data_IF_580064759373
#
_entry.id   IF_580064759373
#
_cell.length_a   1.000
_cell.length_b   1.000
_cell.length_c   1.000
_cell.angle_alpha   90.00
_cell.angle_beta   90.00
_cell.angle_gamma   90.00
#
_symmetry.space_group_name_H-M   'P 1'
#
loop_
_entity.id
_entity.type
_entity.pdbx_description
1 polymer ?
#
# COMPACT_ATOMS: atom_id res chain seq x y z
N UNK A 1 -82.04 -28.10 -33.87
CA UNK A 1 -81.37 -27.33 -34.92
C UNK A 1 -79.39 -27.49 -33.00
N UNK A 2 -78.28 -27.75 -33.95
CA UNK A 2 -77.11 -27.66 -33.26
C UNK A 2 -76.95 -25.71 -32.45
N UNK A 3 -76.86 -26.42 -31.11
CA UNK A 3 -76.03 -25.31 -30.10
C UNK A 3 -75.33 -25.37 -30.00
N UNK A 4 -73.99 -24.45 -30.65
CA UNK A 4 -72.67 -24.41 -30.57
C UNK A 4 -72.36 -23.48 -29.23
N UNK A 5 -71.89 -24.00 -28.37
CA UNK A 5 -71.42 -23.45 -27.10
C UNK A 5 -69.79 -22.97 -27.29
N UNK A 6 -69.44 -21.63 -27.41
CA UNK A 6 -68.01 -21.08 -27.68
C UNK A 6 -67.49 -21.04 -26.12
N UNK A 7 -66.87 -22.27 -25.21
CA UNK A 7 -66.03 -21.84 -24.63
C UNK A 7 -65.34 -20.88 -24.42
N UNK A 8 -64.54 -19.69 -24.19
CA UNK A 8 -63.91 -18.80 -24.31
C UNK A 8 -62.66 -18.67 -23.09
N UNK A 9 -62.17 -19.88 -23.06
CA UNK A 9 -61.09 -19.90 -21.82
C UNK A 9 -60.31 -18.15 -21.79
N UNK A 10 -60.18 -17.80 -21.15
CA UNK A 10 -59.33 -16.32 -21.39
C UNK A 10 -58.06 -17.24 -20.73
N UNK A 11 -57.02 -17.58 -21.43
CA UNK A 11 -55.53 -17.57 -20.54
C UNK A 11 -54.89 -16.49 -19.90
N UNK A 12 -55.06 -16.34 -18.76
CA UNK A 12 -55.11 -15.05 -18.31
C UNK A 12 -53.05 -15.34 -17.83
N UNK A 13 -52.51 -14.67 -19.22
CA UNK A 13 -50.75 -14.72 -18.77
C UNK A 13 -50.52 -13.37 -17.64
N UNK A 14 -50.51 -14.04 -16.49
CA UNK A 14 -49.46 -13.19 -15.75
C UNK A 14 -48.59 -12.87 -15.91
N UNK A 15 -47.60 -11.93 -16.87
CA UNK A 15 -46.59 -12.14 -17.58
C UNK A 15 -45.69 -10.94 -16.37
N UNK A 16 -45.11 -10.79 -15.12
CA UNK A 16 -44.67 -10.24 -14.53
C UNK A 16 -43.16 -10.16 -14.29
N UNK A 17 -42.54 -10.88 -15.19
CA UNK A 17 -41.21 -10.67 -15.35
C UNK A 17 -40.60 -10.41 -16.87
N UNK A 18 -39.58 -9.61 -17.00
CA UNK A 18 -39.30 -9.05 -18.22
C UNK A 18 -38.09 -9.64 -18.90
N UNK A 19 -37.62 -10.49 -19.99
CA UNK A 19 -36.40 -11.12 -19.78
C UNK A 19 -35.94 -10.65 -21.40
N UNK A 20 -34.75 -10.02 -20.93
CA UNK A 20 -34.02 -9.79 -22.66
C UNK A 20 -33.31 -10.79 -23.03
N UNK A 21 -33.59 -11.40 -23.70
CA UNK A 21 -32.32 -12.36 -24.52
C UNK A 21 -32.58 -13.57 -23.59
N UNK A 22 -33.59 -14.16 -22.55
CA UNK A 22 -33.63 -15.40 -22.05
C UNK A 22 -35.12 -15.33 -22.33
N UNK A 23 -35.59 -16.43 -22.33
CA UNK A 23 -36.78 -16.77 -22.66
C UNK A 23 -37.82 -17.91 -21.61
N UNK A 24 -37.11 -17.92 -20.10
CA UNK A 24 -37.33 -18.36 -18.83
C UNK A 24 -36.61 -17.16 -18.25
N UNK A 25 -36.78 -16.02 -17.87
CA UNK A 25 -36.66 -15.42 -16.88
C UNK A 25 -37.00 -15.89 -15.57
N UNK A 26 -36.50 -15.74 -14.86
CA UNK A 26 -36.05 -16.41 -12.91
C UNK A 26 -36.20 -14.95 -12.31
N UNK A 27 -36.43 -14.12 -12.95
CA UNK A 27 -36.17 -12.58 -11.87
C UNK A 27 -37.19 -11.61 -13.03
N UNK A 28 -37.62 -10.62 -12.36
CA UNK A 28 -38.24 -9.46 -12.50
C UNK A 28 -37.72 -8.93 -13.67
N UNK A 29 -36.44 -8.56 -13.94
CA UNK A 29 -35.89 -8.57 -15.10
C UNK A 29 -34.58 -9.27 -15.28
N UNK A 30 -34.08 -10.12 -16.41
CA UNK A 30 -33.58 -10.84 -16.66
C UNK A 30 -32.69 -10.84 -18.01
N UNK A 31 -31.19 -10.74 -18.05
CA UNK A 31 -30.72 -9.97 -19.20
C UNK A 31 -29.16 -10.91 -18.94
N UNK A 32 -29.26 -12.26 -20.26
CA UNK A 32 -29.04 -12.86 -20.36
C UNK A 32 -28.21 -12.42 -21.98
N UNK A 33 -26.69 -11.80 -21.46
CA UNK A 33 -25.52 -11.31 -22.53
C UNK A 33 -25.35 -12.47 -23.92
N UNK A 34 -25.50 -12.03 -25.05
CA UNK A 34 -25.06 -13.17 -26.20
C UNK A 34 -23.87 -13.48 -26.03
N UNK A 35 -22.40 -12.77 -24.71
CA UNK A 35 -20.85 -13.51 -25.03
C UNK A 35 -20.81 -13.70 -23.51
N UNK A 36 -19.46 -14.25 -23.63
CA UNK A 36 -19.16 -14.46 -21.95
C UNK A 36 -17.95 -13.87 -21.81
N UNK A 37 -16.92 -13.36 -22.88
CA UNK A 37 -15.60 -12.80 -22.70
C UNK A 37 -15.45 -10.76 -22.67
N UNK A 38 -14.50 -10.28 -21.82
CA UNK A 38 -14.37 -8.99 -21.65
C UNK A 38 -14.37 -8.39 -22.44
N UNK A 39 -14.22 -8.94 -23.92
CA UNK A 39 -14.79 -8.51 -25.13
C UNK A 39 -16.36 -7.75 -26.07
N UNK A 40 -17.00 -8.19 -24.53
CA UNK A 40 -18.51 -7.39 -25.26
C UNK A 40 -19.21 -7.31 -23.69
N UNK A 41 -20.24 -6.58 -23.69
CA UNK A 41 -20.81 -6.05 -22.71
C UNK A 41 -22.55 -6.72 -22.01
N UNK A 42 -22.93 -6.86 -20.74
CA UNK A 42 -23.94 -7.48 -20.87
C UNK A 42 -25.00 -6.10 -20.64
N UNK A 43 -24.90 -5.38 -19.76
CA UNK A 43 -25.13 -4.20 -19.59
C UNK A 43 -24.18 -2.58 -20.32
N UNK A 44 -24.82 -1.60 -20.94
CA UNK A 44 -24.17 -0.38 -21.18
C UNK A 44 -25.16 1.10 -21.15
N UNK A 45 -24.78 1.47 -20.29
CA UNK A 45 -25.01 2.84 -20.45
C UNK A 45 -24.69 4.08 -20.24
N UNK A 46 -25.24 4.84 -21.70
CA UNK A 46 -24.73 5.65 -22.15
C UNK A 46 -25.21 7.49 -21.86
N UNK A 47 -25.25 8.12 -21.64
CA UNK A 47 -25.33 9.66 -21.99
C UNK A 47 -26.21 9.75 -22.97
N UNK A 48 -26.82 11.30 -23.20
CA UNK A 48 -26.97 11.75 -24.49
C UNK A 48 -26.13 12.54 -25.26
N UNK A 49 -24.56 12.44 -24.77
CA UNK A 49 -23.37 13.31 -26.04
C UNK A 49 -23.32 11.25 -26.21
N UNK A 50 -23.19 10.42 -26.59
CA UNK A 50 -22.91 8.80 -26.69
C UNK A 50 -21.59 8.20 -25.63
N UNK A 51 -21.76 8.63 -24.10
CA UNK A 51 -20.40 7.87 -23.72
C UNK A 51 -21.04 7.23 -22.62
N UNK A 52 -20.21 6.43 -22.61
CA UNK A 52 -20.88 5.30 -21.06
C UNK A 52 -20.15 5.91 -19.72
N UNK A 53 -21.41 5.81 -19.00
CA UNK A 53 -21.40 6.13 -17.81
C UNK A 53 -21.57 4.80 -16.74
N UNK A 54 -21.99 3.72 -16.95
CA UNK A 54 -22.00 2.59 -16.08
C UNK A 54 -21.81 1.52 -17.41
N UNK A 55 -21.11 0.01 -17.19
CA UNK A 55 -21.06 -0.76 -17.15
C UNK A 55 -21.29 -2.03 -16.73
N UNK A 56 -21.82 -3.13 -17.67
CA UNK A 56 -21.27 -4.62 -16.96
C UNK A 56 -20.40 -5.26 -17.99
N UNK A 57 -19.53 -5.87 -18.01
CA UNK A 57 -19.07 -6.79 -18.97
C UNK A 57 -19.81 -8.24 -18.88
N UNK A 58 -19.03 -8.97 -20.08
CA UNK A 58 -19.40 -10.45 -20.27
C UNK A 58 -19.06 -11.64 -19.13
N UNK A 59 -17.98 -11.12 -18.17
CA UNK A 59 -16.73 -11.45 -17.75
C UNK A 59 -16.95 -10.87 -16.09
N UNK A 60 -18.15 -10.16 -16.22
CA UNK A 60 -18.58 -9.33 -15.04
C UNK A 60 -18.00 -8.10 -14.80
N UNK A 61 -16.74 -7.50 -15.08
CA UNK A 61 -16.47 -6.85 -14.55
C UNK A 61 -17.26 -5.36 -15.00
N UNK A 62 -17.30 -4.94 -13.79
CA UNK A 62 -18.25 -3.15 -13.80
C UNK A 62 -17.43 -2.05 -14.05
N UNK A 63 -17.65 -0.99 -14.46
CA UNK A 63 -17.18 0.09 -14.92
C UNK A 63 -18.31 0.99 -14.51
N UNK A 64 -17.41 2.33 -14.20
CA UNK A 64 -18.30 3.25 -13.55
C UNK A 64 -17.72 4.66 -14.50
N UNK A 65 -18.30 5.41 -15.39
CA UNK A 65 -17.27 6.53 -16.12
C UNK A 65 -16.19 5.82 -16.47
N UNK A 66 -16.30 4.83 -17.03
CA UNK A 66 -15.05 3.94 -17.94
C UNK A 66 -15.79 3.81 -19.41
N UNK A 67 -14.65 4.85 -20.41
CA UNK A 67 -14.81 4.74 -21.71
C UNK A 67 -14.94 3.53 -22.68
N UNK A 68 -13.91 2.24 -21.70
CA UNK A 68 -14.42 1.39 -22.99
C UNK A 68 -14.05 0.17 -21.77
N UNK A 69 -14.10 -1.01 -22.77
CA UNK A 69 -13.94 -2.70 -22.05
C UNK A 69 -12.81 -3.01 -21.93
N UNK A 70 -11.81 -2.39 -22.51
CA UNK A 70 -10.16 -2.50 -22.12
C UNK A 70 -9.73 -1.86 -20.63
N UNK A 71 -10.53 -0.25 -20.30
CA UNK A 71 -10.39 0.30 -19.74
C UNK A 71 -10.37 -0.21 -18.38
N UNK A 72 -11.18 -1.45 -18.20
CA UNK A 72 -11.54 -1.91 -16.90
C UNK A 72 -10.62 -2.84 -16.69
N UNK A 73 -9.66 -3.19 -15.91
CA UNK A 73 -8.51 -3.37 -15.76
C UNK A 73 -8.59 -4.52 -13.86
N UNK A 74 -10.03 -4.23 -13.63
CA UNK A 74 -10.17 -4.78 -11.90
C UNK A 74 -11.81 -5.18 -12.00
N UNK A 75 -12.60 -5.92 -10.94
CA UNK A 75 -13.66 -6.06 -11.30
C UNK A 75 -14.71 -4.99 -10.94
N UNK A 76 -14.05 -4.17 -10.03
CA UNK A 76 -15.00 -2.50 -10.27
C UNK A 76 -13.95 -1.30 -10.90
N UNK A 77 -14.31 -1.09 -12.08
CA UNK A 77 -13.62 0.23 -12.01
C UNK A 77 -14.07 1.66 -11.90
N UNK A 78 -13.63 2.07 -11.04
CA UNK A 78 -14.49 3.51 -11.30
C UNK A 78 -13.17 4.82 -11.33
N UNK A 79 -13.22 5.75 -12.35
CA UNK A 79 -12.78 6.46 -13.06
C UNK A 79 -13.61 7.58 -12.76
N UNK A 80 -12.86 8.35 -12.56
CA UNK A 80 -13.36 10.14 -11.77
C UNK A 80 -13.75 10.98 -13.00
N UNK A 81 -13.18 10.80 -14.31
CA UNK A 81 -13.17 11.92 -15.45
C UNK A 81 -12.03 12.87 -15.25
N UNK A 82 -12.07 13.12 -14.02
CA UNK A 82 -10.89 14.73 -13.71
C UNK A 82 -9.95 13.73 -12.59
N UNK A 83 -8.79 14.56 -12.32
CA UNK A 83 -8.12 14.50 -11.29
C UNK A 83 -8.58 15.66 -9.88
N UNK A 84 -9.32 16.03 -10.24
CA UNK A 84 -10.25 16.97 -9.38
C UNK A 84 -11.20 16.81 -8.38
N UNK A 85 -11.74 14.89 -9.03
CA UNK A 85 -12.82 14.47 -8.60
C UNK A 85 -12.37 13.09 -7.90
N UNK A 86 -12.66 13.05 -6.43
CA UNK A 86 -12.51 12.16 -5.77
C UNK A 86 -13.15 10.66 -6.42
N UNK A 87 -12.69 9.38 -7.00
CA UNK A 87 -12.81 8.63 -7.21
C UNK A 87 -13.58 8.04 -6.65
N UNK A 88 -13.97 7.37 -5.42
CA UNK A 88 -14.91 7.12 -4.37
C UNK A 88 -14.82 8.10 -3.06
N UNK A 89 -16.35 8.46 -2.76
CA UNK A 89 -16.77 9.31 -1.56
C UNK A 89 -17.46 8.27 -0.91
N UNK A 90 -17.09 8.10 0.48
CA UNK A 90 -17.98 7.55 1.35
C UNK A 90 -18.25 8.43 2.21
N UNK A 91 -19.75 9.08 2.03
CA UNK A 91 -20.44 10.03 3.17
C UNK A 91 -20.48 9.03 4.55
N UNK A 92 -20.84 9.38 5.25
CA UNK A 92 -21.37 9.06 6.92
C UNK A 92 -20.49 8.15 7.32
N UNK A 93 -19.38 8.01 7.25
CA UNK A 93 -18.39 7.07 7.61
C UNK A 93 -18.42 7.05 9.26
N UNK A 94 -19.02 6.25 9.70
CA UNK A 94 -19.08 6.30 11.32
C UNK A 94 -17.83 6.12 12.43
N UNK A 95 -18.16 7.32 12.47
CA UNK A 95 -16.31 8.01 13.81
C UNK A 95 -16.90 7.45 15.32
N UNK A 96 -15.62 7.45 15.75
CA UNK A 96 -15.57 6.85 17.48
C UNK A 96 -16.84 7.72 18.07
N UNK A 97 -16.99 8.93 17.82
CA UNK A 97 -17.64 9.71 18.68
C UNK A 97 -18.86 8.97 18.98
N UNK A 98 -19.74 8.44 18.00
CA UNK A 98 -21.07 8.41 18.18
C UNK A 98 -21.24 6.51 18.31
N UNK A 99 -20.57 6.17 19.41
CA UNK A 99 -20.91 4.63 19.62
C UNK A 99 -22.44 3.91 19.55
N UNK A 100 -23.00 3.77 18.45
CA UNK A 100 -24.35 2.46 18.29
C UNK A 100 -23.98 0.97 18.25
N UNK A 101 -24.07 0.50 19.66
CA UNK A 101 -23.76 -1.30 19.76
C UNK A 101 -24.66 -1.69 18.81
N UNK A 102 -24.54 -1.45 17.49
CA UNK A 102 -25.70 -2.27 17.07
C UNK A 102 -25.25 -2.82 15.88
N UNK A 103 -24.08 -2.57 15.00
CA UNK A 103 -23.61 -3.23 13.87
C UNK A 103 -22.15 -3.11 13.36
N UNK A 104 -21.70 -4.54 13.40
CA UNK A 104 -20.59 -5.05 13.04
C UNK A 104 -18.93 -4.62 13.19
N UNK A 105 -18.84 -3.24 13.27
CA UNK A 105 -17.57 -2.17 13.12
C UNK A 105 -17.05 -2.46 14.61
N UNK A 106 -15.45 -2.84 14.55
CA UNK A 106 -14.23 -2.68 15.52
C UNK A 106 -14.21 -1.33 15.16
N UNK A 107 -14.19 -0.76 16.32
CA UNK A 107 -13.70 0.99 16.31
C UNK A 107 -12.38 0.89 17.49
N UNK A 108 -11.63 -0.66 17.92
CA UNK A 108 -10.59 -0.55 18.34
C UNK A 108 -9.03 -0.56 17.19
N UNK A 109 -9.58 0.00 16.32
CA UNK A 109 -8.29 0.02 14.86
C UNK A 109 -8.31 1.20 14.44
N UNK A 110 -7.16 2.16 14.51
CA UNK A 110 -7.17 3.48 14.26
C UNK A 110 -6.11 3.46 13.03
N UNK A 111 -6.33 4.68 12.39
CA UNK A 111 -5.72 4.96 10.69
C UNK A 111 -6.27 5.56 10.21
N UNK A 112 -5.25 6.23 9.30
CA UNK A 112 -5.50 7.26 7.84
C UNK A 112 -5.13 6.97 6.62
N UNK A 113 -5.56 6.74 5.11
CA UNK A 113 -4.77 6.06 4.17
C UNK A 113 -3.73 5.56 4.10
N UNK A 114 -3.97 3.89 3.13
CA UNK A 114 -2.69 3.01 2.54
C UNK A 114 -3.36 2.28 1.04
N UNK A 115 -2.61 1.61 0.22
CA UNK A 115 -3.12 0.65 -0.77
C UNK A 115 -2.28 -0.58 -0.68
N UNK A 116 -3.12 -1.74 -0.01
CA UNK A 116 -2.17 -3.05 -0.02
C UNK A 116 -1.64 -3.96 -1.52
N UNK A 117 -0.33 -4.53 -1.70
CA UNK A 117 -0.16 -5.29 -3.13
C UNK A 117 -1.30 -5.71 -3.86
N UNK A 118 -2.77 -6.28 -3.59
CA UNK A 118 -3.37 -6.53 -3.99
C UNK A 118 -4.97 -5.09 -4.04
N UNK A 119 -4.62 -4.19 -3.97
CA UNK A 119 -5.13 -3.05 -4.72
C UNK A 119 -6.32 -2.65 -3.59
N UNK A 120 -6.49 -3.11 -2.13
CA UNK A 120 -7.10 -2.93 -1.06
C UNK A 120 -6.88 -1.47 -0.41
N UNK A 121 -7.53 -0.66 -0.30
CA UNK A 121 -7.61 0.87 0.62
C UNK A 121 -8.15 0.93 2.09
N UNK A 122 -7.09 0.72 2.58
CA UNK A 122 -6.96 0.85 4.49
C UNK A 122 -6.34 1.94 4.58
N UNK A 123 -5.23 1.88 5.71
CA UNK A 123 -4.94 3.02 6.57
C UNK A 123 -3.53 3.34 7.81
N UNK A 124 -2.85 4.19 7.70
CA UNK A 124 -1.82 4.16 8.09
C UNK A 124 -1.62 5.88 9.44
N UNK A 125 -0.68 6.63 8.97
CA UNK A 125 -0.19 8.26 9.83
C UNK A 125 0.57 8.92 8.48
N UNK A 126 0.73 9.72 8.02
CA UNK A 126 1.69 10.69 7.50
C UNK A 126 2.52 11.76 8.34
N UNK A 127 3.84 11.87 9.09
CA UNK A 127 4.13 12.96 9.36
C UNK A 127 4.40 14.17 7.79
N UNK A 128 4.41 13.72 6.91
CA UNK A 128 4.94 14.71 5.60
C UNK A 128 3.49 15.13 5.54
N UNK A 129 2.43 15.28 5.94
CA UNK A 129 1.26 16.41 6.09
C UNK A 129 1.55 17.19 6.86
N UNK A 130 2.68 17.07 8.11
CA UNK A 130 2.85 18.28 8.60
C UNK A 130 4.14 19.21 8.70
N UNK A 131 4.74 19.19 7.43
CA UNK A 131 6.36 19.79 6.76
C UNK A 131 6.34 19.03 5.84
N UNK A 132 6.58 20.06 4.55
CA UNK A 132 7.15 20.08 2.79
C UNK A 132 8.82 19.13 3.12
N UNK A 133 9.19 19.88 3.68
CA UNK A 133 10.82 19.23 4.43
C UNK A 133 10.84 17.56 4.76
N UNK A 134 9.66 17.21 5.22
CA UNK A 134 9.41 15.92 5.46
C UNK A 134 9.67 14.87 4.71
N UNK A 135 10.03 13.74 5.08
CA UNK A 135 10.26 12.48 3.56
C UNK A 135 10.05 11.05 4.62
N UNK A 136 9.86 10.12 3.35
CA UNK A 136 10.34 8.91 3.72
C UNK A 136 10.71 8.33 2.92
N UNK A 137 12.28 7.21 3.08
CA UNK A 137 12.91 6.70 2.51
C UNK A 137 12.91 4.71 2.42
N UNK A 138 11.83 4.72 2.23
CA UNK A 138 11.29 3.41 2.36
C UNK A 138 11.80 2.50 0.75
N UNK A 139 12.61 1.55 1.13
CA UNK A 139 13.17 0.48 -0.38
C UNK A 139 14.18 -0.29 0.16
N UNK A 140 14.56 -0.63 -1.11
CA UNK A 140 16.15 -1.95 -0.99
C UNK A 140 17.13 -0.99 -1.63
N UNK A 141 18.07 -1.52 -0.83
CA UNK A 141 19.24 -0.62 -0.64
C UNK A 141 20.57 -1.54 -0.85
N UNK A 142 21.92 -1.32 -1.57
CA UNK A 142 23.02 -1.90 -1.45
C UNK A 142 24.22 -1.37 -0.57
N UNK A 143 24.19 -2.12 0.41
CA UNK A 143 25.60 -1.48 1.16
C UNK A 143 26.91 -1.80 0.21
N UNK A 144 27.49 -0.95 0.34
CA UNK A 144 29.04 -1.56 0.03
C UNK A 144 30.11 -0.86 1.00
N UNK A 145 31.29 -0.66 0.85
CA UNK A 145 32.61 -0.56 1.57
C UNK A 145 32.14 1.13 1.69
N UNK A 146 31.81 1.69 0.61
CA UNK A 146 31.71 3.30 0.10
C UNK A 146 30.49 3.47 0.50
N UNK A 147 30.67 4.98 1.58
CA UNK A 147 29.77 5.66 1.99
C UNK A 147 28.56 6.14 1.78
N UNK A 148 27.74 5.66 1.18
CA UNK A 148 26.40 6.11 0.52
C UNK A 148 25.40 6.72 1.32
N UNK A 149 24.62 7.95 0.58
CA UNK A 149 23.73 8.53 1.46
C UNK A 149 22.31 7.86 1.59
N UNK A 150 21.98 7.73 2.53
CA UNK A 150 20.67 6.98 2.89
C UNK A 150 19.67 8.44 2.89
N UNK A 151 19.88 9.62 3.15
CA UNK A 151 18.70 10.83 3.20
C UNK A 151 19.53 11.96 3.74
N UNK A 152 19.00 12.92 3.34
CA UNK A 152 19.48 14.42 3.49
C UNK A 152 18.78 14.90 4.46
N UNK A 153 20.25 15.46 5.84
CA UNK A 153 19.33 16.03 6.62
C UNK A 153 19.40 17.34 6.95
N UNK A 154 18.40 17.79 7.73
CA UNK A 154 17.68 19.57 7.41
C UNK A 154 17.65 19.29 9.34
N UNK A 155 18.04 20.99 9.68
CA UNK A 155 17.61 21.46 11.07
C UNK A 155 16.90 20.96 11.55
N UNK A 156 16.50 20.48 12.90
CA UNK A 156 15.31 20.25 13.58
C UNK A 156 14.95 18.66 13.11
N UNK A 157 15.50 17.96 12.85
CA UNK A 157 15.18 16.70 12.36
C UNK A 157 15.04 15.39 13.57
N UNK A 158 14.19 14.68 13.33
CA UNK A 158 13.99 13.32 14.13
C UNK A 158 14.05 12.40 12.70
N UNK A 159 14.63 11.85 12.97
CA UNK A 159 14.95 10.24 11.39
C UNK A 159 14.63 9.24 12.25
N UNK A 160 13.52 8.06 11.70
CA UNK A 160 13.30 6.72 12.31
C UNK A 160 13.42 5.67 11.43
N UNK A 161 13.64 4.64 11.17
CA UNK A 161 13.55 3.54 10.09
C UNK A 161 13.76 2.00 10.56
N UNK A 162 13.16 1.08 10.29
CA UNK A 162 13.40 -0.23 10.55
C UNK A 162 14.44 -0.66 9.08
N UNK A 163 15.33 -1.56 9.61
CA UNK A 163 16.04 -2.28 8.31
C UNK A 163 15.41 -3.64 8.39
N UNK A 164 16.04 -4.65 7.76
CA UNK A 164 16.31 -5.74 7.85
C UNK A 164 16.97 -6.46 6.20
N UNK A 165 18.03 -7.09 6.60
CA UNK A 165 18.74 -7.88 5.39
C UNK A 165 17.83 -8.91 5.16
N UNK A 166 17.40 -9.12 3.74
CA UNK A 166 16.73 -9.74 3.07
C UNK A 166 17.57 -11.10 2.84
N UNK A 167 18.71 -11.38 2.79
CA UNK A 167 19.64 -12.70 2.70
C UNK A 167 20.50 -12.63 3.64
N UNK A 168 21.21 -13.57 4.36
CA UNK A 168 22.30 -14.22 5.22
C UNK A 168 23.69 -13.95 4.45
N UNK A 169 23.95 -12.54 4.94
CA UNK A 169 25.07 -11.36 3.76
C UNK A 169 25.87 -10.51 4.77
N UNK A 170 25.20 -10.54 6.13
CA UNK A 170 26.10 -9.58 7.22
C UNK A 170 27.16 -10.82 7.61
N UNK A 171 28.01 -10.44 8.67
CA UNK A 171 28.65 -11.19 9.48
C UNK A 171 29.10 -12.62 8.33
N UNK A 172 29.21 -13.39 8.99
CA UNK A 172 29.25 -15.33 8.23
C UNK A 172 28.02 -16.04 7.77
N UNK A 173 27.43 -15.11 7.14
CA UNK A 173 25.92 -15.31 6.33
C UNK A 173 24.71 -15.05 7.78
N UNK A 174 25.07 -14.12 8.45
CA UNK A 174 24.00 -13.37 9.20
C UNK A 174 22.70 -12.67 8.83
N UNK A 175 21.82 -12.32 9.21
CA UNK A 175 20.69 -12.04 9.10
C UNK A 175 20.43 -10.88 10.32
N UNK A 176 20.04 -9.49 10.12
CA UNK A 176 19.28 -8.59 11.27
C UNK A 176 18.18 -7.27 10.51
N UNK A 177 17.86 -7.59 11.82
CA UNK A 177 16.61 -6.63 11.71
C UNK A 177 16.43 -5.49 12.35
N UNK A 178 16.73 -4.28 12.58
CA UNK A 178 16.47 -3.42 13.68
C UNK A 178 15.69 -2.20 13.77
N UNK A 179 15.09 -1.51 14.35
CA UNK A 179 14.28 -0.38 14.80
C UNK A 179 15.35 0.69 14.99
N UNK A 180 15.59 1.71 14.22
CA UNK A 180 16.70 2.74 14.31
C UNK A 180 16.13 4.03 14.35
N UNK A 181 16.45 4.47 14.96
CA UNK A 181 15.99 6.44 15.16
C UNK A 181 17.31 7.08 15.61
N UNK A 182 17.35 8.40 15.41
CA UNK A 182 18.76 9.14 14.87
C UNK A 182 17.95 10.83 15.35
N UNK A 183 18.92 11.48 16.03
CA UNK A 183 18.57 12.96 16.48
C UNK A 183 19.95 13.45 16.88
N UNK A 184 20.26 14.98 16.18
CA UNK A 184 21.25 15.52 16.34
C UNK A 184 21.91 15.59 18.21
N UNK A 185 20.91 15.76 18.88
CA UNK A 185 21.13 15.96 20.13
C UNK A 185 21.21 14.24 21.14
N UNK A 186 20.76 13.49 20.89
CA UNK A 186 20.90 12.22 21.00
C UNK A 186 21.49 11.39 20.34
N UNK A 187 22.25 11.31 18.97
CA UNK A 187 22.69 10.53 18.16
C UNK A 187 21.58 9.54 17.97
N UNK A 188 22.41 8.07 17.10
CA UNK A 188 21.90 7.02 17.24
C UNK A 188 21.06 6.31 18.55
N UNK A 189 19.60 5.55 18.37
CA UNK A 189 19.40 4.43 19.44
C UNK A 189 18.75 3.44 18.39
N UNK A 190 18.63 2.22 18.94
CA UNK A 190 17.77 1.09 18.71
C UNK A 190 16.90 0.47 19.48
N UNK A 191 15.71 0.84 19.65
CA UNK A 191 14.52 0.64 20.14
C UNK A 191 14.66 -0.99 19.97
N UNK A 192 14.72 -1.83 18.84
CA UNK A 192 14.71 -2.82 19.18
C UNK A 192 15.18 -3.81 17.96
N UNK A 193 16.09 -5.17 18.18
CA UNK A 193 16.83 -5.42 16.94
C UNK A 193 16.91 -7.03 17.71
N UNK A 194 17.14 -7.88 16.37
CA UNK A 194 17.33 -9.01 16.33
C UNK A 194 18.19 -9.39 15.20
N UNK A 195 19.24 -10.87 15.36
CA UNK A 195 19.88 -10.98 14.15
C UNK A 195 19.61 -13.15 14.44
N UNK A 196 19.88 -13.30 13.07
CA UNK A 196 20.42 -15.17 13.58
C UNK A 196 21.52 -15.60 12.62
N UNK A 197 21.78 -16.51 12.51
CA UNK A 197 22.75 -16.80 11.76
C UNK A 197 22.45 -18.18 10.92
N UNK A 198 23.33 -18.47 9.32
CA UNK A 198 23.07 -19.51 8.76
C UNK A 198 24.44 -20.59 9.16
N UNK A 199 24.78 -20.43 10.50
CA UNK A 199 25.86 -21.41 10.82
C UNK A 199 25.27 -22.46 12.09
N UNK A 200 25.72 -23.28 12.16
CA UNK A 200 25.97 -23.88 13.54
C UNK A 200 26.97 -23.40 14.30
N UNK A 201 27.68 -22.53 13.95
CA UNK A 201 28.36 -21.90 14.89
C UNK A 201 27.75 -20.55 15.54
N UNK A 202 27.50 -19.98 16.70
CA UNK A 202 27.11 -18.30 16.18
C UNK A 202 27.78 -17.30 16.57
N UNK A 203 27.40 -16.54 15.49
CA UNK A 203 28.13 -15.16 15.24
C UNK A 203 27.52 -14.17 16.23
N UNK A 204 28.18 -13.75 17.31
CA UNK A 204 27.45 -12.57 18.27
C UNK A 204 28.10 -11.34 17.60
N UNK A 205 26.47 -10.75 17.69
CA UNK A 205 26.91 -8.91 17.06
C UNK A 205 26.73 -8.09 18.48
N UNK A 206 27.38 -7.33 18.61
CA UNK A 206 27.10 -6.24 19.58
C UNK A 206 26.90 -4.84 18.45
N UNK A 207 25.86 -3.83 19.30
CA UNK A 207 25.50 -2.98 18.95
C UNK A 207 26.57 -1.68 18.90
N UNK A 208 27.33 -1.40 18.69
CA UNK A 208 28.42 0.01 18.78
C UNK A 208 28.14 1.84 18.35
N UNK A 209 27.94 2.19 19.51
CA UNK A 209 28.09 3.75 18.69
C UNK A 209 26.58 4.52 19.36
N UNK A 210 25.42 3.52 19.90
CA UNK A 210 24.90 4.37 20.75
C UNK A 210 24.73 5.60 21.33
N UNK A 211 24.30 6.65 21.09
CA UNK A 211 24.39 8.04 21.64
C UNK A 211 25.15 8.66 20.99
N UNK A 212 25.58 8.55 19.80
CA UNK A 212 26.61 8.69 19.20
C UNK A 212 26.56 9.02 17.14
N UNK A 213 27.07 9.92 16.63
CA UNK A 213 26.46 10.06 15.10
C UNK A 213 27.31 8.99 14.05
N UNK A 214 27.39 7.81 14.85
CA UNK A 214 28.10 6.40 14.13
C UNK A 214 27.25 5.12 14.95
N UNK A 215 26.50 4.21 14.29
CA UNK A 215 25.70 3.05 14.53
C UNK A 215 26.30 2.30 14.01
N UNK A 216 27.04 1.27 14.37
CA UNK A 216 27.39 0.19 14.13
C UNK A 216 27.15 -1.46 14.28
N UNK A 217 26.41 -2.14 13.41
CA UNK A 217 25.97 -3.56 13.81
C UNK A 217 27.16 -4.69 13.88
N UNK A 218 28.10 -4.45 14.86
CA UNK A 218 29.30 -5.23 14.72
C UNK A 218 29.31 -6.59 14.68
N UNK A 219 29.51 -7.50 13.86
CA UNK A 219 29.55 -8.73 14.17
C UNK A 219 31.26 -9.39 14.39
N UNK A 220 30.81 -10.24 15.26
CA UNK A 220 32.47 -11.12 15.85
C UNK A 220 32.99 -11.31 15.11
N UNK A 221 32.70 -12.19 13.65
CA UNK A 221 33.27 -12.19 12.37
C UNK A 221 32.64 -11.98 11.52
N UNK A 222 32.90 -11.41 10.07
CA UNK A 222 32.79 -11.19 8.74
C UNK A 222 32.63 -9.56 8.24
N UNK A 223 30.84 -9.43 7.99
CA UNK A 223 31.14 -8.08 7.53
C UNK A 223 29.65 -7.35 8.64
N UNK A 224 30.19 -5.84 9.25
CA UNK A 224 29.28 -5.03 9.83
C UNK A 224 28.37 -4.12 8.55
N UNK A 225 27.28 -3.80 9.34
CA UNK A 225 26.35 -2.51 8.91
C UNK A 225 26.41 -1.48 9.29
N UNK A 226 27.06 -0.36 8.96
CA UNK A 226 27.25 0.81 9.78
C UNK A 226 26.45 1.65 9.06
N UNK A 227 25.94 2.64 9.91
CA UNK A 227 25.34 3.98 9.82
C UNK A 227 25.93 5.30 10.44
N UNK A 228 26.12 5.79 9.26
CA UNK A 228 26.88 6.96 9.84
C UNK A 228 26.15 8.76 9.37
N UNK A 229 26.03 9.44 10.42
CA UNK A 229 26.21 10.90 10.16
C UNK A 229 27.01 11.62 10.16
N UNK A 230 27.02 12.64 8.98
CA UNK A 230 27.92 13.60 8.41
C UNK A 230 27.44 14.91 8.60
N UNK A 231 28.00 15.86 9.77
CA UNK A 231 27.08 16.93 9.92
C UNK A 231 28.09 18.01 9.23
N UNK A 232 27.80 18.39 7.77
CA UNK A 232 28.18 19.91 7.32
C UNK A 232 27.26 21.01 7.08
N UNK A 233 26.40 20.98 7.68
CA UNK A 233 25.68 22.31 7.25
C UNK A 233 25.62 22.87 8.46
N UNK A 234 24.24 24.12 8.50
CA UNK A 234 23.65 24.47 8.49
C UNK A 234 22.52 24.36 10.05
N UNK A 235 22.52 24.67 11.25
CA UNK A 235 21.76 24.17 12.03
C UNK A 235 19.87 25.00 12.27
N UNK A 236 20.19 25.57 11.56
CA UNK A 236 18.76 26.25 11.48
C UNK A 236 17.40 25.25 10.59
N UNK A 237 16.14 25.56 11.18
CA UNK A 237 15.08 24.64 11.00
C UNK A 237 15.42 24.94 9.36
N UNK A 238 15.03 23.62 8.33
CA UNK A 238 14.88 23.22 7.01
C UNK A 238 16.29 23.94 6.57
N UNK A 239 17.28 23.81 6.75
CA UNK A 239 18.37 24.49 6.41
C UNK A 239 19.21 23.06 6.32
N UNK A 240 19.99 22.44 5.33
CA UNK A 240 20.48 21.39 5.33
C UNK A 240 21.62 21.40 6.04
N UNK A 241 21.69 19.93 7.17
CA UNK A 241 22.74 19.90 7.95
C UNK A 241 23.51 18.92 7.81
N UNK A 242 23.29 17.96 7.13
CA UNK A 242 24.35 16.76 6.52
C UNK A 242 23.50 15.94 5.93
N UNK A 243 24.47 14.41 6.03
CA UNK A 243 23.62 13.31 5.36
C UNK A 243 23.51 12.12 6.44
N UNK A 244 22.48 11.63 6.34
CA UNK A 244 22.24 10.16 6.87
C UNK A 244 23.32 9.56 5.87
N UNK A 245 23.90 8.21 6.09
CA UNK A 245 25.02 7.71 4.95
C UNK A 245 24.39 6.07 5.67
N UNK A 246 24.84 5.32 4.83
CA UNK A 246 25.22 3.44 5.39
C UNK A 246 26.35 3.16 4.48
N UNK A 247 27.31 1.80 4.85
CA UNK A 247 28.10 1.37 4.67
C UNK A 247 28.36 -0.12 4.76
N UNK A 248 29.75 -1.00 4.59
CA UNK A 248 29.51 -2.12 5.26
C UNK A 248 31.12 -1.85 5.70
N UNK A 249 31.40 -2.46 6.65
CA UNK A 249 33.20 -2.41 7.47
C UNK A 249 32.82 -3.98 7.45
N UNK A 250 34.22 -4.19 7.98
CA UNK A 250 34.76 -5.83 7.98
C UNK A 250 35.63 -6.44 6.72
N UNK A 251 35.18 -7.83 6.94
CA UNK A 251 36.07 -8.97 5.95
C UNK A 251 35.02 -9.89 5.86
N UNK A 252 34.12 -9.79 4.36
CA UNK A 252 32.94 -11.14 4.55
C UNK A 252 32.47 -10.43 2.68
N UNK A 253 31.76 -9.91 2.91
CA UNK A 253 30.97 -9.79 2.08
C UNK A 253 31.50 -8.55 1.18
N UNK A 254 31.39 -8.06 -0.21
CA UNK A 254 31.81 -6.67 -0.53
C UNK A 254 30.54 -6.01 -1.52
N UNK A 255 29.27 -6.45 -1.10
CA UNK A 255 27.99 -5.77 -0.88
C UNK A 255 26.90 -6.75 -0.14
N UNK A 256 26.45 -5.90 0.34
CA UNK A 256 25.27 -6.68 1.28
C UNK A 256 23.89 -5.81 1.11
N UNK A 257 22.95 -6.31 0.33
CA UNK A 257 21.16 -5.84 0.68
C UNK A 257 20.70 -5.30 1.99
N UNK A 258 20.31 -4.58 1.76
CA UNK A 258 18.98 -4.23 2.91
C UNK A 258 17.98 -3.95 2.48
N UNK A 259 17.08 -3.44 2.89
CA UNK A 259 15.49 -3.21 3.21
C UNK A 259 15.23 -2.08 4.18
N UNK A 260 14.83 -0.70 4.01
CA UNK A 260 14.40 -0.19 4.95
C UNK A 260 12.77 0.46 4.56
N UNK A 261 12.03 0.13 5.80
CA UNK A 261 11.15 0.38 6.05
C UNK A 261 10.07 1.58 7.28
N UNK A 262 8.94 1.51 6.92
CA UNK A 262 8.55 2.55 7.96
C UNK A 262 9.34 3.83 8.42
N UNK A 263 10.13 4.18 7.56
CA UNK A 263 11.37 5.42 7.29
C UNK A 263 10.18 7.20 7.98
N UNK A 264 10.70 7.61 8.41
CA UNK A 264 10.46 9.02 8.35
C UNK A 264 11.96 10.11 8.74
N UNK A 265 11.20 10.75 8.08
CA UNK A 265 12.34 12.52 8.52
C UNK A 265 11.43 13.12 8.76
N UNK A 266 10.92 13.47 10.10
CA UNK A 266 10.17 14.78 10.50
C UNK A 266 10.11 16.35 10.05
N UNK A 267 11.43 16.75 9.26
CA UNK A 267 11.37 18.12 8.94
C UNK A 267 12.86 18.19 7.86
#
# INVERSE_FOLDING_TARGET
MKKIILLFTPSIFFCQNVGINNTTPIATLDIISSGNTNATKALKITNSNPTEIFTIQNDGNVGINSSSAAANTAQLNINSGSATKSVLKLDNLSNTKDKTIASGVNYNQFSSLVVDNNGNVFKQFDIKTTSGTASTFDGSYTATSTNTTLTNLSGGNVVRFQILTPDFTLGTGDVLYADVMWTRNAGFLVSNYGYDSSSATVNPMVINGLGTNTLVFNFTNGTDLTFSVNLTGSVGAGSNMGTLNYNITGSGATSVPFNVYYSFKSR
#
